data_IF_113359115868
#
_entry.id   IF_113359115868
#
_cell.length_a   1.000
_cell.length_b   1.000
_cell.length_c   1.000
_cell.angle_alpha   90.00
_cell.angle_beta   90.00
_cell.angle_gamma   90.00
#
_symmetry.space_group_name_H-M   'P 1'
#
loop_
_entity.id
_entity.type
_entity.pdbx_description
1 polymer ?
#
# COMPACT_ATOMS: atom_id res chain seq x y z
N UNK A 1 6.03 -7.38 -10.76
CA UNK A 1 6.09 -6.05 -11.37
C UNK A 1 6.00 -5.22 -10.27
N UNK A 2 6.38 -4.04 -10.72
CA UNK A 2 6.33 -2.98 -9.71
C UNK A 2 5.37 -2.02 -9.78
N UNK A 3 4.53 -1.86 -8.46
CA UNK A 3 3.24 -0.90 -8.96
C UNK A 3 3.51 -0.06 -7.34
N UNK A 4 3.25 1.04 -8.11
CA UNK A 4 2.92 2.41 -6.97
C UNK A 4 2.05 2.88 -7.10
N UNK A 5 1.45 3.80 -6.54
CA UNK A 5 0.32 4.54 -5.63
C UNK A 5 0.53 5.93 -4.74
N UNK A 6 -0.42 6.87 -5.55
CA UNK A 6 -0.27 8.24 -4.93
C UNK A 6 -0.40 8.23 -3.45
N UNK A 7 0.03 9.29 -2.34
CA UNK A 7 -0.21 8.86 -0.76
C UNK A 7 -1.27 9.36 -0.51
N UNK A 8 -2.07 10.34 -1.52
CA UNK A 8 -3.10 10.17 -1.70
C UNK A 8 -4.71 9.12 -1.72
N UNK A 9 -3.54 7.69 -1.65
CA UNK A 9 -4.13 6.54 -1.84
C UNK A 9 -4.98 6.37 -0.62
N UNK A 10 -6.24 5.62 -0.57
CA UNK A 10 -6.82 5.10 1.12
C UNK A 10 -6.32 3.71 1.14
N UNK A 11 -6.55 3.02 2.48
CA UNK A 11 -6.33 1.96 3.30
C UNK A 11 -6.79 1.15 2.14
N UNK A 12 -8.02 1.07 1.35
CA UNK A 12 -9.14 -0.13 0.97
C UNK A 12 -8.29 -0.36 -0.51
N UNK A 13 -8.12 0.95 -0.43
CA UNK A 13 -7.48 0.99 -2.53
C UNK A 13 -5.97 -0.08 -2.14
N UNK A 14 -4.96 0.19 -1.34
CA UNK A 14 -3.82 -0.79 -1.29
C UNK A 14 -4.19 -1.88 -1.08
N UNK A 15 -5.50 -2.33 0.24
CA UNK A 15 -5.71 -3.42 0.56
C UNK A 15 -6.39 -4.57 -1.31
N UNK A 16 -7.51 -3.62 -1.79
CA UNK A 16 -7.31 -4.56 -3.25
C UNK A 16 -6.39 -4.74 -4.20
N UNK A 17 -5.35 -3.73 -4.19
CA UNK A 17 -4.07 -3.68 -5.36
C UNK A 17 -3.48 -5.40 -4.64
N UNK A 18 -3.41 -5.54 -3.42
CA UNK A 18 -2.79 -6.50 -2.47
C UNK A 18 -3.80 -7.88 -2.71
N UNK A 19 -4.98 -7.55 -2.68
CA UNK A 19 -5.51 -8.88 -2.46
C UNK A 19 -5.81 -9.91 -3.63
N UNK A 20 -5.29 -9.42 -4.51
CA UNK A 20 -5.37 -10.11 -6.24
C UNK A 20 -4.13 -10.56 -7.05
N UNK A 21 -3.22 -10.08 -6.18
CA UNK A 21 -1.68 -10.31 -6.80
C UNK A 21 -0.70 -10.72 -6.37
N UNK A 22 0.40 -11.68 -6.80
CA UNK A 22 1.48 -12.30 -6.98
C UNK A 22 2.67 -10.56 -5.86
N UNK A 23 1.76 -9.88 -5.31
CA UNK A 23 2.38 -8.86 -4.98
C UNK A 23 2.40 -8.01 -3.83
N UNK A 24 3.11 -8.01 -2.72
CA UNK A 24 3.08 -8.17 -1.33
C UNK A 24 3.61 -6.64 -0.79
N UNK A 25 3.66 -5.93 -1.72
CA UNK A 25 4.29 -4.57 -1.35
C UNK A 25 3.97 -3.36 -2.34
N UNK A 26 3.66 -2.14 -2.12
CA UNK A 26 3.10 -1.34 -2.89
C UNK A 26 4.24 0.18 -2.10
N UNK A 27 4.95 0.51 -3.05
CA UNK A 27 5.59 1.83 -3.33
C UNK A 27 4.91 3.26 -2.85
N UNK A 28 4.57 3.59 -2.31
CA UNK A 28 3.96 4.98 -1.93
C UNK A 28 4.79 6.66 -2.52
N UNK A 29 4.14 7.24 -3.18
CA UNK A 29 4.53 8.00 -4.18
C UNK A 29 4.02 9.93 -4.20
N UNK A 30 4.14 10.66 -3.77
CA UNK A 30 4.07 12.23 -4.00
C UNK A 30 3.80 12.43 -5.54
N UNK A 31 3.14 13.84 -5.37
CA UNK A 31 2.46 14.33 -6.56
C UNK A 31 3.91 14.68 -7.87
N UNK A 32 4.92 14.81 -7.05
CA UNK A 32 6.04 14.85 -7.58
C UNK A 32 6.82 13.48 -8.29
N UNK A 33 6.20 12.57 -7.36
CA UNK A 33 6.55 11.49 -8.55
C UNK A 33 8.08 10.82 -7.35
N UNK A 34 8.02 11.37 -6.60
CA UNK A 34 9.37 11.15 -5.64
C UNK A 34 8.75 9.96 -4.33
N UNK A 35 9.61 8.94 -4.47
CA UNK A 35 9.21 8.00 -3.07
C UNK A 35 9.27 8.39 -1.28
N UNK A 36 8.02 8.52 -0.99
CA UNK A 36 7.68 9.02 -0.04
C UNK A 36 7.70 7.35 1.34
N UNK A 37 7.27 6.41 0.59
CA UNK A 37 7.22 5.04 1.51
C UNK A 37 7.03 3.82 1.15
N UNK A 38 6.45 2.80 1.57
CA UNK A 38 6.50 1.72 1.30
C UNK A 38 5.02 0.85 2.11
N UNK A 39 3.99 0.40 1.51
CA UNK A 39 2.87 -0.56 1.93
C UNK A 39 3.14 -1.78 2.10
N UNK A 40 3.27 -2.32 3.32
CA UNK A 40 3.05 -4.31 2.90
C UNK A 40 1.86 -5.06 2.99
N UNK A 41 1.86 -6.46 2.95
CA UNK A 41 0.58 -6.66 3.75
C UNK A 41 -0.03 -7.02 4.92
N UNK A 42 1.57 -7.37 5.49
CA UNK A 42 2.17 -7.04 7.41
C UNK A 42 1.69 -5.50 7.71
N UNK A 43 1.78 -4.48 7.25
CA UNK A 43 1.11 -3.17 7.79
C UNK A 43 -0.26 -3.20 7.93
N UNK A 44 -1.02 -4.36 6.46
CA UNK A 44 -2.56 -4.20 6.65
C UNK A 44 -3.12 -5.05 8.20
N UNK A 45 -2.35 -6.50 8.17
CA UNK A 45 -2.65 -7.18 8.99
C UNK A 45 -2.44 -6.04 10.28
N UNK A 46 -1.29 -6.14 10.28
CA UNK A 46 -0.70 -4.72 11.76
C UNK A 46 -1.94 -3.92 12.07
N UNK A 47 -2.49 -3.38 10.90
CA UNK A 47 -3.50 -2.08 11.18
C UNK A 47 -4.55 -2.83 11.50
N UNK A 48 -5.36 -3.74 10.73
CA UNK A 48 -6.60 -4.46 11.03
C UNK A 48 -6.41 -5.21 12.64
N UNK A 49 -5.45 -5.14 13.12
CA UNK A 49 -4.87 -5.99 14.44
C UNK A 49 -5.14 -4.82 15.42
N UNK A 50 -4.53 -3.59 14.95
CA UNK A 50 -4.55 -2.35 15.92
C UNK A 50 -5.80 -1.95 15.80
N UNK A 51 -6.89 -2.10 15.12
CA UNK A 51 -8.07 -1.08 14.93
C UNK A 51 -9.27 -2.33 15.06
N UNK A 52 -9.24 -3.29 15.85
CA UNK A 52 -10.31 -4.17 16.31
C UNK A 52 -10.61 -3.66 17.26
#
# INVERSE_FOLDING_TARGET
>A
ELVTMPISSTIKDVAKVLQFSTIHSILITNGKGELEGIVTSTDLIKYLYQNL
#
